data_IF_174079614977
#
_entry.id   IF_174079614977
#
_cell.length_a   1.000
_cell.length_b   1.000
_cell.length_c   1.000
_cell.angle_alpha   90.00
_cell.angle_beta   90.00
_cell.angle_gamma   90.00
#
_symmetry.space_group_name_H-M   'P 1'
#
loop_
_entity.id
_entity.type
_entity.pdbx_description
1 polymer ?
#
# COMPACT_ATOMS: atom_id res chain seq x y z
N UNK A 1 15.55 -0.76 -20.37
CA UNK A 1 14.42 -0.57 -19.15
C UNK A 1 14.57 0.74 -18.04
N UNK A 2 14.11 1.74 -18.36
CA UNK A 2 14.65 2.64 -17.34
C UNK A 2 13.84 2.60 -15.64
N UNK A 3 14.90 2.57 -15.20
CA UNK A 3 14.71 2.85 -13.56
C UNK A 3 14.55 4.02 -13.36
N UNK A 4 12.91 3.98 -12.98
CA UNK A 4 12.75 5.49 -12.66
C UNK A 4 13.03 5.33 -10.93
N UNK A 5 13.71 5.57 -10.53
CA UNK A 5 14.25 5.94 -9.35
C UNK A 5 13.19 7.33 -8.56
N UNK A 6 12.23 6.94 -8.59
CA UNK A 6 11.37 7.92 -8.03
C UNK A 6 11.80 8.41 -6.77
N UNK A 7 12.96 9.06 -6.53
CA UNK A 7 13.32 9.88 -5.34
C UNK A 7 12.13 10.78 -5.09
N UNK A 8 11.54 10.99 -3.88
CA UNK A 8 10.61 12.27 -3.76
C UNK A 8 10.97 13.62 -3.42
N UNK A 9 10.72 14.49 -4.74
CA UNK A 9 10.67 15.99 -4.30
C UNK A 9 10.33 16.36 -2.68
N UNK A 10 10.80 17.34 -2.49
CA UNK A 10 10.23 17.83 -0.93
C UNK A 10 8.97 18.10 -0.99
N UNK A 11 8.46 18.56 -2.18
CA UNK A 11 6.99 19.39 -2.11
C UNK A 11 6.17 18.39 -2.54
N UNK A 12 6.10 17.33 -3.14
CA UNK A 12 5.63 16.17 -3.31
C UNK A 12 5.53 15.29 -2.41
N UNK A 13 5.86 15.31 -1.25
CA UNK A 13 6.00 14.07 -0.16
C UNK A 13 4.66 14.34 0.62
N UNK A 14 4.18 15.48 0.86
CA UNK A 14 2.59 15.39 1.30
C UNK A 14 2.10 14.69 0.42
N UNK A 15 2.07 15.04 -0.92
CA UNK A 15 1.48 14.08 -1.50
C UNK A 15 1.54 12.48 -2.54
N UNK A 16 2.28 12.20 -1.79
CA UNK A 16 2.78 10.77 -1.73
C UNK A 16 1.80 10.27 -0.45
N UNK A 17 2.26 10.92 0.69
CA UNK A 17 1.90 10.39 1.38
C UNK A 17 0.28 9.90 1.84
N UNK A 18 -0.42 11.01 0.75
CA UNK A 18 -2.08 10.77 0.91
C UNK A 18 -2.09 9.95 -0.08
N UNK A 19 -1.27 9.37 -1.39
CA UNK A 19 -1.53 8.39 -2.69
C UNK A 19 -1.07 6.93 -1.57
N UNK A 20 0.14 6.75 -1.05
CA UNK A 20 0.07 5.55 -0.62
C UNK A 20 -1.27 5.09 0.68
N UNK A 21 -1.72 5.74 1.38
CA UNK A 21 -2.58 5.83 1.99
C UNK A 21 -3.76 5.32 1.47
N UNK A 22 -4.20 6.64 0.55
CA UNK A 22 -5.30 6.08 -0.80
C UNK A 22 -5.36 4.30 -1.14
N UNK A 23 -3.99 4.52 -1.77
CA UNK A 23 -3.47 3.03 -2.06
C UNK A 23 -3.72 1.57 -1.11
N UNK A 24 -3.42 1.68 -0.12
CA UNK A 24 -3.48 1.06 1.31
C UNK A 24 -5.06 0.71 1.53
N UNK A 25 -5.76 1.87 1.36
CA UNK A 25 -7.49 1.86 2.01
C UNK A 25 -7.68 0.93 0.89
N UNK A 26 -7.84 1.16 -0.48
CA UNK A 26 -8.48 0.19 -2.11
C UNK A 26 -7.92 -0.67 -1.89
N UNK A 27 -6.93 -1.09 -1.51
CA UNK A 27 -5.95 -2.66 -1.33
C UNK A 27 -7.14 -3.02 -0.37
N UNK A 28 -7.07 -2.68 0.89
CA UNK A 28 -7.59 -3.35 1.81
C UNK A 28 -9.20 -3.03 2.07
N UNK A 29 -9.92 -2.89 1.17
CA UNK A 29 -11.26 -2.56 0.84
C UNK A 29 -11.46 -4.06 -0.48
N UNK A 30 -10.43 -3.98 -1.77
CA UNK A 30 -10.52 -5.20 -2.65
C UNK A 30 -9.96 -6.43 -1.80
N UNK A 31 -9.28 -6.27 -0.67
CA UNK A 31 -9.27 -7.40 0.25
C UNK A 31 -10.63 -8.25 0.48
N UNK A 32 -11.18 -7.48 1.30
CA UNK A 32 -12.41 -7.34 2.26
C UNK A 32 -13.95 -7.81 1.15
N UNK A 33 -13.78 -7.30 0.11
CA UNK A 33 -14.68 -7.46 -1.14
C UNK A 33 -14.73 -9.06 -1.76
N UNK A 34 -13.00 -9.82 -2.47
CA UNK A 34 -12.71 -10.58 -2.69
C UNK A 34 -12.93 -11.60 -1.56
N UNK A 35 -12.85 -11.25 -0.30
CA UNK A 35 -13.00 -12.52 0.72
C UNK A 35 -14.42 -12.73 0.83
N UNK A 36 -15.75 -11.12 0.79
CA UNK A 36 -16.62 -11.84 0.74
C UNK A 36 -17.47 -12.59 -0.84
N UNK A 37 -16.29 -12.07 -1.61
CA UNK A 37 -16.88 -13.00 -2.83
C UNK A 37 -16.48 -14.73 -2.70
N UNK A 38 -15.99 -15.19 -1.79
CA UNK A 38 -15.28 -16.35 -1.75
C UNK A 38 -16.65 -17.12 -0.75
N UNK A 39 -17.75 -16.73 -0.68
CA UNK A 39 -18.78 -17.45 0.12
C UNK A 39 -19.70 -18.12 -1.05
N UNK A 40 -19.46 -17.52 -2.31
CA UNK A 40 -20.45 -18.31 -3.22
C UNK A 40 -19.41 -18.86 -4.17
N UNK A 41 -18.14 -18.57 -3.99
CA UNK A 41 -16.98 -19.75 -5.03
C UNK A 41 -16.58 -20.54 -4.85
N UNK A 42 -16.48 -21.56 -6.11
CA UNK A 42 -15.60 -22.07 -5.99
C UNK A 42 -14.66 -22.49 -5.25
N UNK A 43 -14.07 -23.97 -4.77
CA UNK A 43 -12.77 -24.19 -4.26
C UNK A 43 -11.29 -23.91 -4.79
N UNK A 44 -11.69 -24.22 -6.13
CA UNK A 44 -10.38 -23.54 -6.86
C UNK A 44 -10.15 -22.19 -6.80
N UNK A 45 -11.36 -21.24 -7.01
CA UNK A 45 -11.77 -19.96 -7.17
C UNK A 45 -11.22 -18.97 -5.68
N UNK A 46 -11.68 -19.65 -4.26
CA UNK A 46 -11.23 -19.56 -3.32
C UNK A 46 -9.73 -19.59 -2.87
N UNK A 47 -9.19 -20.69 -3.39
CA UNK A 47 -7.28 -20.79 -3.27
C UNK A 47 -6.82 -19.51 -3.97
N UNK A 48 -7.47 -19.12 -5.52
CA UNK A 48 -6.75 -18.22 -5.93
C UNK A 48 -6.43 -16.73 -5.40
N UNK A 49 -8.50 -16.58 -5.06
CA UNK A 49 -8.78 -15.41 -4.11
C UNK A 49 -7.57 -15.23 -2.97
N UNK A 50 -7.47 -16.58 -2.00
CA UNK A 50 -6.70 -16.40 -0.67
C UNK A 50 -5.08 -16.25 -1.18
N UNK A 51 -4.78 -16.80 -2.62
CA UNK A 51 -3.47 -16.50 -2.76
C UNK A 51 -3.19 -15.01 -3.44
N UNK A 52 -4.20 -14.69 -4.13
CA UNK A 52 -4.12 -13.02 -4.33
C UNK A 52 -4.09 -12.15 -2.89
N UNK A 53 -4.84 -11.99 -2.26
CA UNK A 53 -5.30 -11.61 -1.33
C UNK A 53 -3.79 -11.50 -0.23
N UNK A 54 -2.96 -12.55 -0.17
CA UNK A 54 -1.63 -13.07 0.70
C UNK A 54 -0.81 -12.07 0.01
N UNK A 55 -0.50 -11.65 -1.48
CA UNK A 55 0.13 -10.93 -2.28
C UNK A 55 -0.01 -9.24 -1.62
N UNK A 56 -1.69 -9.28 -1.72
CA UNK A 56 -2.28 -7.35 -1.20
C UNK A 56 -1.51 -7.37 0.27
N UNK A 57 -1.34 -8.26 0.76
CA UNK A 57 -1.37 -7.74 2.52
C UNK A 57 0.33 -7.76 2.78
N UNK A 58 1.12 -8.63 1.81
CA UNK A 58 2.44 -7.93 1.30
C UNK A 58 2.99 -6.93 0.92
N UNK A 59 1.99 -6.47 -0.20
CA UNK A 59 2.29 -5.20 -0.69
C UNK A 59 2.07 -3.95 0.57
N UNK A 60 0.25 -4.01 0.94
CA UNK A 60 0.25 -3.12 1.79
C UNK A 60 1.36 -2.97 3.22
N UNK A 61 2.00 -4.11 3.94
CA UNK A 61 2.85 -3.81 4.41
C UNK A 61 4.01 -3.23 4.29
N UNK A 62 4.73 -3.26 3.41
CA UNK A 62 5.30 -2.21 2.32
C UNK A 62 5.11 -0.88 1.65
N UNK A 63 3.49 -0.68 2.09
CA UNK A 63 3.35 0.48 1.53
C UNK A 63 3.50 1.24 2.94
N UNK A 64 2.72 0.74 4.39
CA UNK A 64 3.22 1.28 5.73
C UNK A 64 4.32 1.16 5.92
N UNK A 65 5.00 0.59 5.73
CA UNK A 65 6.73 0.98 6.04
C UNK A 65 7.60 2.38 5.21
N UNK A 66 6.92 2.47 4.23
CA UNK A 66 7.25 3.96 2.93
C UNK A 66 6.12 5.08 3.99
N UNK A 67 5.23 4.73 4.41
CA UNK A 67 4.57 5.93 5.14
C UNK A 67 5.38 6.33 6.55
N UNK A 68 5.69 5.03 6.75
CA UNK A 68 6.94 5.78 8.33
C UNK A 68 7.91 6.09 8.17
N UNK A 69 8.39 5.74 7.06
CA UNK A 69 9.59 6.08 6.76
C UNK A 69 9.72 7.83 5.98
N UNK A 70 8.44 8.12 5.41
CA UNK A 70 8.43 9.67 5.43
C UNK A 70 7.71 10.04 6.54
N UNK A 71 7.24 9.55 7.42
CA UNK A 71 6.35 9.98 9.01
C UNK A 71 8.44 10.34 9.30
N UNK A 72 9.06 9.92 9.50
CA UNK A 72 10.33 9.82 9.76
C UNK A 72 10.87 11.22 9.27
N UNK A 73 11.31 11.48 8.11
CA UNK A 73 11.95 12.41 7.22
C UNK A 73 10.55 13.82 7.26
N UNK A 74 9.76 13.69 7.43
CA UNK A 74 8.88 15.30 7.87
C UNK A 74 8.95 15.60 9.07
N UNK A 75 9.74 14.75 10.57
CA UNK A 75 9.49 15.18 11.16
C UNK A 75 11.13 15.45 11.79
N UNK A 76 12.40 14.44 10.75
CA UNK A 76 13.35 15.31 11.00
C UNK A 76 13.70 16.50 10.28
N UNK A 77 13.18 17.16 9.29
CA UNK A 77 13.05 18.14 8.44
C UNK A 77 12.57 19.52 9.91
N UNK A 78 11.21 19.24 10.42
CA UNK A 78 10.71 20.18 11.42
C UNK A 78 11.42 20.22 12.77
N UNK A 79 12.33 19.66 12.89
CA UNK A 79 13.50 19.42 14.01
C UNK A 79 14.85 20.43 13.69
N UNK A 80 15.63 20.15 12.21
CA UNK A 80 16.14 20.86 11.65
C UNK A 80 16.00 22.15 11.35
N UNK A 81 14.83 22.92 11.45
CA UNK A 81 14.46 24.45 11.09
C UNK A 81 13.94 25.48 12.73
#
# INVERSE_FOLDING_TARGET
MSNHSQKPKPDHRRDNLKKIQENIENTLENIQEAEHSMETASEFQEEEIRRKNARRRQSVEGMRDEVRDEHEHMKRKKNNK
#
